data_IF_925753422393
#
_entry.id   IF_925753422393
#
_cell.length_a   1.000
_cell.length_b   1.000
_cell.length_c   1.000
_cell.angle_alpha   90.00
_cell.angle_beta   90.00
_cell.angle_gamma   90.00
#
_symmetry.space_group_name_H-M   'P 1'
#
loop_
_entity.id
_entity.type
_entity.pdbx_description
1 polymer ?
#
# COMPACT_ATOMS: atom_id res chain seq x y z
N UNK A 1 4.33 19.61 12.12
CA UNK A 1 2.78 19.12 12.01
C UNK A 1 2.50 18.22 11.65
N UNK A 2 1.09 17.27 12.33
CA UNK A 2 0.72 16.42 11.90
C UNK A 2 -0.25 16.44 11.50
N UNK A 3 -0.36 16.10 10.30
CA UNK A 3 -1.16 15.72 8.87
C UNK A 3 -2.96 15.12 9.68
N UNK A 4 -3.96 15.56 9.68
CA UNK A 4 -5.27 15.39 9.75
C UNK A 4 -5.44 14.04 8.87
N UNK A 5 -6.44 13.15 9.44
CA UNK A 5 -7.32 11.81 8.40
C UNK A 5 -7.63 12.72 6.99
N UNK A 6 -8.44 13.61 7.41
CA UNK A 6 -8.97 14.11 6.06
C UNK A 6 -8.56 14.75 5.05
N UNK A 7 -7.24 15.37 5.70
CA UNK A 7 -6.40 15.98 4.75
C UNK A 7 -5.53 14.59 3.95
N UNK A 8 -5.01 13.73 4.57
CA UNK A 8 -4.31 12.29 4.08
C UNK A 8 -5.75 11.67 3.44
N UNK A 9 -6.80 11.65 3.80
CA UNK A 9 -7.77 11.21 2.90
C UNK A 9 -7.72 11.73 1.37
N UNK A 10 -7.76 13.18 1.25
CA UNK A 10 -7.83 14.33 -0.07
C UNK A 10 -6.52 13.88 -0.54
N UNK A 11 -4.95 14.14 -0.45
CA UNK A 11 -3.74 13.41 -0.73
C UNK A 11 -3.93 12.01 -1.32
N UNK A 12 -4.76 11.04 -0.59
CA UNK A 12 -5.14 9.96 -1.08
C UNK A 12 -5.23 9.78 -2.17
N UNK A 13 -6.94 10.40 -2.49
CA UNK A 13 -7.33 10.59 -3.54
C UNK A 13 -6.94 11.40 -4.95
N UNK A 14 -6.20 12.41 -5.20
CA UNK A 14 -4.91 12.79 -5.72
C UNK A 14 -4.04 12.11 -6.22
N UNK A 15 -3.29 11.12 -5.35
CA UNK A 15 -2.90 9.93 -5.66
C UNK A 15 -3.21 9.36 -6.40
N UNK A 16 -4.39 8.52 -6.30
CA UNK A 16 -5.56 7.86 -6.97
C UNK A 16 -5.89 7.89 -8.28
N UNK A 17 -6.33 9.68 -8.56
CA UNK A 17 -6.18 10.08 -10.16
C UNK A 17 -5.36 9.56 -11.10
N UNK A 18 -3.78 9.40 -10.33
CA UNK A 18 -3.08 8.78 -11.81
C UNK A 18 -2.42 7.17 -11.02
N UNK A 19 -2.84 6.69 -10.29
CA UNK A 19 -2.73 5.30 -10.08
C UNK A 19 -3.89 4.99 -9.52
N UNK A 20 -5.44 4.65 -10.10
CA UNK A 20 -6.81 3.94 -9.77
C UNK A 20 -6.33 3.16 -9.15
N UNK A 21 -7.15 2.77 -7.66
CA UNK A 21 -6.96 1.62 -7.05
C UNK A 21 -8.71 0.56 -7.83
N UNK A 22 -8.25 -0.50 -7.81
CA UNK A 22 -9.98 -1.50 -8.28
C UNK A 22 -9.83 -1.73 -6.66
N UNK A 23 -11.30 -1.22 -6.26
CA UNK A 23 -12.09 -1.88 -4.89
C UNK A 23 -12.94 -2.92 -4.95
N UNK A 24 -12.84 -3.24 -6.19
CA UNK A 24 -13.60 -4.58 -6.87
C UNK A 24 -15.18 -4.84 -6.14
N UNK A 25 -16.06 -5.65 -5.54
CA UNK A 25 -17.40 -6.14 -5.73
C UNK A 25 -17.16 -5.99 -3.70
N UNK A 26 -16.23 -5.02 -3.36
CA UNK A 26 -16.41 -5.11 -1.53
C UNK A 26 -17.32 -4.82 -1.16
N UNK A 27 -17.91 -5.32 -0.18
CA UNK A 27 -19.39 -4.68 0.45
C UNK A 27 -18.98 -3.86 1.26
N UNK A 28 -17.80 -2.87 0.70
CA UNK A 28 -17.49 -1.55 1.65
C UNK A 28 -17.47 -0.30 0.94
N UNK A 29 -18.24 0.63 1.38
CA UNK A 29 -18.35 1.76 0.62
C UNK A 29 -16.84 2.58 0.73
N UNK A 30 -16.07 2.92 -0.40
CA UNK A 30 -14.27 3.34 -0.75
C UNK A 30 -13.94 4.71 -0.17
N UNK A 31 -15.00 5.83 0.34
CA UNK A 31 -14.81 6.51 1.22
C UNK A 31 -14.62 5.73 2.54
N UNK A 32 -15.63 5.28 3.20
CA UNK A 32 -15.31 4.50 4.30
C UNK A 32 -14.13 4.05 4.78
N UNK A 33 -13.28 3.10 3.47
CA UNK A 33 -12.38 2.64 3.44
C UNK A 33 -10.84 3.52 3.24
N UNK A 34 -11.03 4.82 2.83
CA UNK A 34 -10.35 5.39 2.51
C UNK A 34 -10.02 6.40 3.93
N UNK A 35 -10.97 6.86 4.43
CA UNK A 35 -11.23 7.38 6.23
C UNK A 35 -10.78 6.51 7.18
N UNK A 36 -10.59 4.90 7.19
CA UNK A 36 -10.51 3.98 8.16
C UNK A 36 -8.97 4.17 7.70
N UNK A 37 -8.34 3.81 6.46
CA UNK A 37 -6.76 3.62 6.43
C UNK A 37 -6.28 5.35 7.01
N UNK A 38 -6.53 5.98 6.59
CA UNK A 38 -6.05 7.65 7.21
C UNK A 38 -5.88 7.72 8.57
N UNK A 39 -7.41 7.56 9.30
CA UNK A 39 -6.97 7.24 10.57
C UNK A 39 -5.97 6.73 11.04
N UNK A 40 -5.80 5.47 11.00
CA UNK A 40 -4.82 4.33 11.37
C UNK A 40 -3.38 5.21 10.91
N UNK A 41 -3.22 5.31 9.58
CA UNK A 41 -1.62 6.04 9.47
C UNK A 41 -1.64 7.49 10.34
N UNK A 42 -2.77 8.22 10.59
CA UNK A 42 -2.51 8.91 11.77
C UNK A 42 -1.92 8.62 13.17
N UNK A 43 -2.64 7.71 13.95
CA UNK A 43 -2.85 7.25 14.57
C UNK A 43 -0.77 6.52 14.88
N UNK A 44 -0.94 5.73 13.71
CA UNK A 44 0.81 5.36 13.64
C UNK A 44 1.50 6.40 13.85
N UNK A 45 1.34 7.82 13.10
CA UNK A 45 2.51 9.28 12.86
C UNK A 45 2.57 9.31 14.17
N UNK A 46 1.09 9.61 15.20
CA UNK A 46 1.19 10.12 16.42
C UNK A 46 2.22 9.16 17.12
N UNK A 47 1.70 8.02 17.30
CA UNK A 47 2.39 6.96 17.98
C UNK A 47 4.39 7.03 17.89
N UNK A 48 4.94 7.81 16.34
CA UNK A 48 6.11 7.92 16.10
C UNK A 48 6.84 9.09 16.49
N UNK A 49 5.95 10.09 16.95
CA UNK A 49 6.19 11.43 17.43
C UNK A 49 7.59 11.99 18.29
N UNK A 50 7.79 10.87 19.11
CA UNK A 50 8.83 10.87 19.70
C UNK A 50 10.25 9.53 19.28
N UNK A 51 10.08 9.69 17.80
CA UNK A 51 11.16 8.91 16.94
C UNK A 51 12.13 10.39 16.56
N UNK A 52 13.26 10.14 16.16
CA UNK A 52 13.63 10.98 15.66
C UNK A 52 13.61 10.93 14.01
N UNK A 53 14.10 12.13 13.60
CA UNK A 53 13.36 12.49 12.04
C UNK A 53 13.90 11.12 11.22
N UNK A 54 15.16 10.67 11.29
CA UNK A 54 15.91 9.18 10.65
C UNK A 54 14.93 7.94 11.17
N UNK A 55 14.75 7.80 12.32
CA UNK A 55 13.92 6.78 12.68
C UNK A 55 12.28 6.48 12.11
N UNK A 56 11.82 7.90 11.76
CA UNK A 56 10.79 7.98 11.37
C UNK A 56 10.68 7.45 10.23
N UNK A 57 11.73 8.33 8.86
CA UNK A 57 11.86 7.91 7.98
C UNK A 57 12.20 6.47 7.61
N UNK A 58 12.86 5.65 8.31
CA UNK A 58 13.32 4.40 8.06
C UNK A 58 11.79 3.14 8.68
N UNK A 59 11.29 4.19 9.39
CA UNK A 59 10.07 3.19 10.06
C UNK A 59 9.09 3.11 9.02
N UNK A 60 8.65 4.43 8.35
CA UNK A 60 7.85 4.64 7.14
C UNK A 60 8.52 3.83 5.64
N UNK A 61 9.57 3.56 5.41
CA UNK A 61 10.10 3.13 4.37
C UNK A 61 9.77 1.29 5.09
N UNK A 62 10.28 0.94 6.12
CA UNK A 62 9.81 -0.75 6.33
C UNK A 62 8.53 -0.84 6.16
N UNK A 63 7.44 -0.18 6.88
CA UNK A 63 5.82 0.13 6.27
C UNK A 63 5.75 0.01 4.91
N UNK A 64 6.23 0.80 4.13
CA UNK A 64 5.86 0.96 2.52
C UNK A 64 6.36 -0.59 1.97
N UNK A 65 7.73 -1.00 2.24
CA UNK A 65 7.97 -2.01 1.66
C UNK A 65 7.22 -2.82 2.22
N UNK A 66 7.18 -3.60 3.30
CA UNK A 66 5.82 -4.47 3.63
C UNK A 66 4.96 -4.36 2.92
N UNK A 67 4.02 -3.34 2.85
CA UNK A 67 2.85 -3.19 2.40
C UNK A 67 2.79 -3.40 0.75
N UNK A 68 3.88 -3.35 -0.22
CA UNK A 68 4.39 -3.52 -1.57
C UNK A 68 4.29 -4.82 -1.65
N UNK A 69 5.27 -5.38 -0.70
CA UNK A 69 5.07 -7.25 -0.67
C UNK A 69 4.27 -7.96 -0.72
N UNK A 70 3.31 -7.15 0.61
CA UNK A 70 1.99 -8.24 0.55
C UNK A 70 1.48 -7.94 -0.24
N UNK A 71 1.06 -6.87 -1.13
CA UNK A 71 0.53 -6.09 -2.56
C UNK A 71 0.61 -7.09 -3.24
N UNK A 72 1.81 -7.06 -4.03
CA UNK A 72 2.49 -7.74 -4.45
C UNK A 72 2.27 -9.89 -4.41
N UNK A 73 2.70 -10.29 -3.17
CA UNK A 73 1.73 -11.12 -3.00
C UNK A 73 0.58 -11.49 -3.21
N UNK A 74 -0.43 -10.94 -2.51
CA UNK A 74 -1.89 -10.77 -3.10
C UNK A 74 -2.14 -10.85 -4.57
N UNK A 75 -1.46 -9.89 -4.92
CA UNK A 75 -1.83 -9.96 -6.26
C UNK A 75 -1.38 -11.38 -7.02
N UNK A 76 -0.15 -11.48 -6.64
CA UNK A 76 0.28 -13.00 -7.60
C UNK A 76 -0.52 -14.21 -7.40
N UNK A 77 -1.07 -14.54 -5.42
CA UNK A 77 -2.65 -15.10 -5.38
C UNK A 77 -3.72 -15.09 -6.52
N UNK A 78 -3.85 -13.64 -6.36
CA UNK A 78 -5.06 -13.57 -7.45
C UNK A 78 -5.34 -13.93 -8.54
N UNK A 79 -4.10 -13.95 -9.32
CA UNK A 79 -3.99 -14.24 -10.72
C UNK A 79 -3.90 -15.81 -11.26
N UNK A 80 -3.07 -16.26 -10.35
CA UNK A 80 -2.80 -17.68 -10.14
C UNK A 80 -4.50 -18.05 -9.62
N UNK A 81 -5.28 -18.09 -8.51
CA UNK A 81 -6.83 -18.60 -8.25
C UNK A 81 -7.17 -18.49 -9.81
N UNK A 82 -7.27 -17.19 -10.58
CA UNK A 82 -8.22 -16.49 -11.94
C UNK A 82 -7.57 -17.37 -12.65
N UNK A 83 -6.78 -17.81 -13.22
CA UNK A 83 -5.81 -18.63 -14.40
C UNK A 83 -5.02 -17.00 -15.39
N UNK A 84 -5.47 -15.75 -14.62
CA UNK A 84 -4.71 -15.12 -15.61
C UNK A 84 -3.22 -15.20 -15.51
N UNK A 85 -2.77 -14.79 -16.82
CA UNK A 85 -1.26 -14.90 -16.67
C UNK A 85 -0.71 -13.71 -15.57
N UNK A 86 0.19 -13.70 -15.43
CA UNK A 86 1.28 -12.71 -14.55
C UNK A 86 1.45 -11.52 -16.06
N UNK A 87 1.59 -10.35 -15.28
CA UNK A 87 2.17 -9.39 -16.17
C UNK A 87 3.62 -9.56 -16.30
N UNK A 88 4.10 -9.10 -17.78
CA UNK A 88 5.71 -9.09 -17.83
C UNK A 88 6.62 -8.60 -16.85
N UNK A 89 5.74 -7.53 -16.09
CA UNK A 89 6.82 -6.78 -15.31
C UNK A 89 6.71 -7.67 -13.88
N UNK A 90 5.79 -8.25 -13.71
CA UNK A 90 5.97 -9.04 -12.19
C UNK A 90 6.70 -10.43 -13.22
N UNK A 91 6.70 -10.93 -14.11
CA UNK A 91 6.71 -12.58 -14.57
C UNK A 91 8.35 -12.30 -14.53
N UNK A 92 8.74 -10.63 -15.01
CA UNK A 92 10.36 -9.96 -14.91
C UNK A 92 11.37 -10.43 -13.23
N UNK A 93 10.40 -10.13 -12.07
CA UNK A 93 10.60 -10.12 -10.92
C UNK A 93 10.75 -11.14 -10.35
N UNK A 94 10.10 -12.32 -10.70
CA UNK A 94 10.07 -13.11 -10.50
C UNK A 94 10.96 -14.06 -11.14
N UNK A 95 11.26 -13.83 -12.11
CA UNK A 95 11.74 -14.89 -13.24
C UNK A 95 13.37 -14.69 -12.89
N UNK A 96 13.54 -13.03 -11.69
CA UNK A 96 15.16 -12.71 -11.24
C UNK A 96 15.26 -13.26 -10.01
N UNK A 97 14.36 -13.91 -9.42
CA UNK A 97 14.31 -14.78 -8.29
C UNK A 97 14.86 -16.02 -8.36
N UNK A 98 14.23 -16.82 -9.61
CA UNK A 98 14.48 -18.39 -10.49
C UNK A 98 16.25 -18.06 -10.65
N UNK A 99 16.70 -17.17 -11.08
CA UNK A 99 17.86 -17.16 -11.61
C UNK A 99 18.68 -16.93 -10.47
N UNK A 100 18.75 -16.80 -9.27
CA UNK A 100 19.13 -16.95 -7.91
C UNK A 100 19.82 -17.98 -7.03
N UNK A 101 19.02 -18.94 -7.84
CA UNK A 101 19.34 -20.49 -7.26
C UNK A 101 19.89 -20.89 -8.19
#
# INVERSE_FOLDING_TARGET
MSITPQELELLMQEVEKEDPIDFADLPFEEEDLRGLIASHLCEMADAMETFSDEDKHLTLLAVAAKLVLENLVLNVQLLRRHGVPLSDTTEALLQRLRKRD
#
